data_IF_494596440160
#
_entry.id   IF_494596440160
#
_cell.length_a   1.000
_cell.length_b   1.000
_cell.length_c   1.000
_cell.angle_alpha   90.00
_cell.angle_beta   90.00
_cell.angle_gamma   90.00
#
_symmetry.space_group_name_H-M   'P 1'
#
loop_
_entity.id
_entity.type
_entity.pdbx_description
1 polymer ?
#
# COMPACT_ATOMS: atom_id res chain seq x y z
N UNK A 1 5.36 -35.04 -15.76
CA UNK A 1 5.95 -33.97 -14.27
C UNK A 1 4.96 -33.03 -13.84
N UNK A 2 4.78 -33.00 -12.51
CA UNK A 2 3.98 -32.83 -11.56
C UNK A 2 3.34 -31.38 -11.54
N UNK A 3 2.34 -31.11 -11.72
CA UNK A 3 1.70 -29.63 -12.08
C UNK A 3 2.34 -28.70 -10.97
N UNK A 4 3.13 -27.65 -11.25
CA UNK A 4 3.00 -26.43 -10.37
C UNK A 4 1.68 -26.43 -9.47
N UNK A 5 2.34 -26.17 -7.95
CA UNK A 5 1.27 -26.16 -6.79
C UNK A 5 0.41 -24.39 -7.39
N UNK A 6 -0.46 -24.18 -7.49
CA UNK A 6 -0.74 -22.89 -7.78
C UNK A 6 -1.03 -21.60 -6.86
N UNK A 7 -1.25 -22.24 -5.47
CA UNK A 7 -0.66 -21.57 -4.63
C UNK A 7 0.46 -20.83 -4.19
N UNK A 8 1.72 -21.51 -4.51
CA UNK A 8 3.10 -21.38 -4.42
C UNK A 8 3.02 -20.36 -5.01
N UNK A 9 3.98 -19.07 -3.96
CA UNK A 9 4.74 -18.25 -4.71
C UNK A 9 5.93 -18.75 -5.80
N UNK A 10 6.03 -17.71 -6.74
CA UNK A 10 7.30 -17.83 -7.46
C UNK A 10 8.31 -17.75 -7.01
N UNK A 11 9.57 -18.14 -7.84
CA UNK A 11 10.77 -18.16 -7.41
C UNK A 11 11.39 -16.12 -7.70
N UNK A 12 11.65 -15.82 -6.71
CA UNK A 12 11.93 -14.77 -6.04
C UNK A 12 10.55 -13.78 -5.30
N UNK A 13 10.03 -14.53 -5.01
CA UNK A 13 8.57 -13.89 -4.40
C UNK A 13 7.92 -14.50 -3.16
N UNK A 14 9.58 -15.15 -2.60
CA UNK A 14 9.43 -16.10 -1.67
C UNK A 14 9.45 -15.05 -0.10
N UNK A 15 10.37 -13.40 0.09
CA UNK A 15 9.81 -12.93 0.58
C UNK A 15 8.53 -11.70 0.86
N UNK A 16 7.89 -11.79 -0.27
CA UNK A 16 6.96 -11.24 -0.48
C UNK A 16 5.54 -12.36 0.00
N UNK A 17 5.86 -13.17 0.41
CA UNK A 17 4.95 -14.51 0.94
C UNK A 17 5.40 -15.55 1.58
N UNK A 18 5.97 -15.65 2.66
CA UNK A 18 6.88 -16.41 3.60
C UNK A 18 5.39 -17.49 3.75
N UNK A 19 5.83 -18.60 3.58
CA UNK A 19 5.22 -19.69 3.78
C UNK A 19 5.21 -20.62 5.08
N UNK A 20 4.38 -20.01 5.88
CA UNK A 20 4.11 -20.85 7.54
C UNK A 20 5.07 -22.20 7.51
N UNK A 21 5.29 -22.22 8.08
CA UNK A 21 6.33 -23.45 8.49
C UNK A 21 5.79 -24.68 9.69
N UNK A 22 4.74 -24.03 10.27
CA UNK A 22 3.44 -24.71 11.06
C UNK A 22 2.07 -24.33 11.71
N UNK A 23 1.33 -24.72 12.40
CA UNK A 23 0.18 -24.12 12.81
C UNK A 23 0.10 -23.10 13.90
N UNK A 24 1.47 -23.28 14.49
CA UNK A 24 1.29 -21.84 15.66
C UNK A 24 2.00 -20.94 14.55
N UNK A 25 2.96 -21.04 13.56
CA UNK A 25 3.35 -19.47 12.82
C UNK A 25 2.26 -19.29 12.45
N UNK A 26 1.35 -19.90 11.26
CA UNK A 26 -0.16 -19.31 11.08
C UNK A 26 -0.83 -18.80 12.31
N UNK A 27 -0.31 -18.87 13.48
CA UNK A 27 -1.57 -17.95 14.81
C UNK A 27 -0.46 -17.06 15.39
N UNK A 28 0.57 -16.92 15.35
CA UNK A 28 1.58 -16.01 16.48
C UNK A 28 2.21 -15.17 15.22
N UNK A 29 2.90 -15.42 14.02
CA UNK A 29 3.80 -14.76 13.65
C UNK A 29 2.96 -13.53 12.77
N UNK A 30 1.82 -13.57 12.78
CA UNK A 30 0.45 -12.53 11.70
C UNK A 30 0.41 -13.34 10.58
N UNK A 31 -0.71 -14.44 10.24
CA UNK A 31 -0.56 -15.04 8.92
C UNK A 31 -0.06 -14.16 7.95
N UNK A 32 0.64 -14.53 5.98
CA UNK A 32 1.39 -14.07 5.28
C UNK A 32 0.57 -12.80 4.93
N UNK A 33 -0.44 -12.29 5.03
CA UNK A 33 -1.39 -11.33 4.75
C UNK A 33 -1.56 -10.13 5.29
N UNK A 34 -1.18 -10.13 7.07
CA UNK A 34 -0.71 -9.06 7.51
C UNK A 34 0.81 -8.93 7.81
N UNK A 35 1.60 -9.72 7.48
CA UNK A 35 2.98 -9.47 7.36
C UNK A 35 3.06 -9.07 6.32
N UNK A 36 2.32 -9.02 4.99
CA UNK A 36 2.98 -8.09 4.14
C UNK A 36 2.36 -6.50 4.04
N UNK A 37 1.01 -6.51 4.79
CA UNK A 37 0.45 -5.13 5.17
C UNK A 37 1.53 -4.63 5.98
N UNK A 38 1.46 -5.13 6.89
CA UNK A 38 3.01 -4.80 7.95
C UNK A 38 4.15 -4.20 7.49
N UNK A 39 4.46 -4.53 6.87
CA UNK A 39 6.07 -4.69 5.73
C UNK A 39 5.82 -2.95 5.23
N UNK A 40 4.60 -3.62 4.39
CA UNK A 40 4.08 -1.68 3.53
C UNK A 40 3.82 -0.98 4.35
N UNK A 41 3.09 -1.07 5.38
CA UNK A 41 3.01 0.05 6.26
C UNK A 41 3.87 0.74 7.05
N UNK A 42 5.01 -0.16 7.51
CA UNK A 42 6.39 0.36 8.04
C UNK A 42 6.85 0.98 7.23
N UNK A 43 7.29 0.39 5.79
CA UNK A 43 8.05 0.98 4.34
C UNK A 43 7.47 2.63 4.17
N UNK A 44 6.19 2.73 4.44
CA UNK A 44 5.57 3.80 4.11
C UNK A 44 5.41 5.08 4.90
N UNK A 45 5.80 4.74 6.32
CA UNK A 45 6.14 5.28 7.45
C UNK A 45 7.29 5.66 7.31
N UNK A 46 8.53 5.29 7.07
CA UNK A 46 9.80 5.50 7.19
C UNK A 46 10.06 6.56 5.92
N UNK A 47 9.48 6.09 4.53
CA UNK A 47 9.00 6.82 3.68
C UNK A 47 8.32 8.09 3.76
N UNK A 48 7.69 8.37 5.11
CA UNK A 48 6.80 9.62 5.18
C UNK A 48 5.89 9.45 4.33
N UNK A 49 5.56 8.52 3.95
CA UNK A 49 4.19 9.02 2.84
C UNK A 49 3.12 8.48 3.85
N UNK A 50 2.77 8.36 5.19
CA UNK A 50 1.52 8.09 6.14
C UNK A 50 2.50 8.63 7.42
N UNK A 51 1.43 8.97 8.29
CA UNK A 51 1.97 9.52 9.83
C UNK A 51 1.12 8.85 10.60
N UNK A 52 1.15 9.74 11.80
CA UNK A 52 0.52 9.19 13.16
C UNK A 52 -1.23 9.52 13.15
N UNK A 53 -1.97 10.82 11.82
CA UNK A 53 -3.42 11.13 12.06
C UNK A 53 -3.72 9.82 11.02
N UNK A 54 -2.99 8.88 10.25
CA UNK A 54 -3.36 7.99 9.39
C UNK A 54 -3.29 5.99 10.50
N UNK A 55 -3.18 6.68 11.50
CA UNK A 55 -3.37 4.87 12.33
C UNK A 55 -4.43 4.74 12.23
N UNK A 56 -6.00 5.36 11.92
CA UNK A 56 -7.47 4.89 11.86
C UNK A 56 -7.36 4.00 10.46
N UNK A 57 -6.83 4.21 9.50
CA UNK A 57 -6.98 3.68 7.89
C UNK A 57 -5.69 2.63 8.04
N UNK A 58 -4.40 2.75 8.97
CA UNK A 58 -3.46 1.63 9.20
C UNK A 58 -3.92 0.76 9.69
N UNK A 59 -4.93 0.96 11.02
CA UNK A 59 -5.50 -0.31 11.49
C UNK A 59 -6.68 -1.17 10.75
N UNK A 60 -7.58 0.07 9.83
CA UNK A 60 -8.48 -0.75 8.94
C UNK A 60 -7.81 -1.75 7.97
N UNK A 61 -6.64 -1.56 7.58
CA UNK A 61 -5.98 -2.41 6.57
C UNK A 61 -5.35 -3.67 7.11
N UNK A 62 -4.92 -3.54 8.74
CA UNK A 62 -4.54 -4.54 9.35
C UNK A 62 -5.67 -5.42 9.44
N UNK A 63 -6.37 -5.07 10.15
CA UNK A 63 -7.72 -5.47 10.03
C UNK A 63 -8.44 -6.57 9.17
N UNK A 64 -8.20 -6.04 7.74
CA UNK A 64 -8.55 -6.94 6.77
C UNK A 64 -7.50 -7.65 6.35
N UNK A 65 -6.52 -7.36 6.59
CA UNK A 65 -5.31 -8.49 6.21
C UNK A 65 -5.58 -9.67 7.30
N UNK A 66 -5.99 -9.51 8.67
CA UNK A 66 -6.16 -10.27 9.62
C UNK A 66 -7.45 -11.00 8.75
N UNK A 67 -8.52 -10.26 8.40
CA UNK A 67 -9.58 -11.62 8.12
C UNK A 67 -9.30 -12.40 6.83
N UNK A 68 -8.31 -11.69 5.91
CA UNK A 68 -7.98 -12.51 5.14
C UNK A 68 -7.23 -13.85 5.03
N UNK A 69 -6.07 -14.02 6.08
CA UNK A 69 -5.43 -14.81 6.92
C UNK A 69 -6.44 -15.72 7.41
N UNK A 70 -7.38 -15.25 8.30
CA UNK A 70 -8.26 -15.86 8.85
C UNK A 70 -9.04 -16.82 8.12
N UNK A 71 -9.80 -16.41 6.98
CA UNK A 71 -10.04 -16.96 5.88
C UNK A 71 -9.67 -18.02 4.87
N UNK A 72 -8.22 -17.86 4.87
CA UNK A 72 -7.31 -19.01 4.12
C UNK A 72 -7.22 -20.17 4.75
N UNK A 73 -6.71 -19.51 6.70
CA UNK A 73 -6.82 -20.87 7.82
C UNK A 73 -8.04 -21.59 7.56
N UNK A 74 -9.54 -20.91 7.39
CA UNK A 74 -10.52 -21.67 7.35
C UNK A 74 -10.99 -22.35 5.78
N UNK A 75 -10.04 -22.37 5.13
CA UNK A 75 -10.24 -22.72 3.53
C UNK A 75 -11.55 -21.99 3.02
N UNK A 76 -11.50 -21.10 3.20
CA UNK A 76 -13.52 -20.47 2.56
C UNK A 76 -13.00 -19.52 1.61
N UNK A 77 -12.91 -19.41 0.37
CA UNK A 77 -12.33 -18.70 -0.61
C UNK A 77 -12.97 -17.50 -1.07
N UNK A 78 -14.19 -17.96 -0.82
CA UNK A 78 -15.13 -17.09 -0.94
C UNK A 78 -14.89 -15.38 -0.26
N UNK A 79 -14.30 -16.10 1.26
CA UNK A 79 -14.31 -15.05 2.30
C UNK A 79 -14.06 -13.61 1.37
N UNK A 80 -12.17 -13.64 1.00
CA UNK A 80 -11.21 -12.50 0.38
C UNK A 80 -12.42 -12.06 -0.66
N UNK A 81 -13.00 -12.47 -1.73
CA UNK A 81 -13.22 -12.01 -2.79
C UNK A 81 -14.47 -10.88 -1.93
N UNK A 82 -15.20 -10.47 -1.37
CA UNK A 82 -16.07 -9.26 -0.28
C UNK A 82 -15.12 -8.59 0.34
N UNK A 83 -13.94 -8.63 0.35
CA UNK A 83 -12.69 -7.66 1.28
C UNK A 83 -12.30 -7.00 -0.05
N UNK A 84 -11.46 -7.38 -0.89
CA UNK A 84 -10.95 -7.39 -2.06
C UNK A 84 -10.71 -5.87 -2.47
N UNK A 85 -11.95 -5.13 -2.92
CA UNK A 85 -12.62 -4.14 -3.50
C UNK A 85 -12.05 -3.08 -2.37
N UNK A 86 -12.80 -3.27 -1.54
CA UNK A 86 -12.54 -2.39 -0.35
C UNK A 86 -11.28 -2.26 -0.07
N UNK A 87 -10.59 -3.06 0.53
CA UNK A 87 -9.16 -3.08 1.00
C UNK A 87 -8.04 -2.26 -0.04
N UNK A 88 -8.60 -2.63 -1.52
CA UNK A 88 -7.68 -2.04 -2.80
C UNK A 88 -8.24 -0.23 -2.46
N UNK A 89 -9.42 0.12 -2.23
CA UNK A 89 -9.85 1.14 -2.27
C UNK A 89 -9.06 2.40 -1.02
N UNK A 90 -9.10 1.35 0.01
CA UNK A 90 -8.15 1.82 1.25
C UNK A 90 -6.96 2.10 1.15
N UNK A 91 -5.91 1.00 0.38
CA UNK A 91 -4.69 1.11 0.04
C UNK A 91 -3.93 2.37 -1.07
N UNK A 92 -5.49 2.46 -1.66
CA UNK A 92 -5.36 3.65 -2.88
C UNK A 92 -5.11 5.16 -2.07
N UNK A 93 -5.95 4.43 -0.80
CA UNK A 93 -6.61 6.15 -0.45
C UNK A 93 -5.79 6.67 0.53
N UNK A 94 -4.70 5.72 0.60
CA UNK A 94 -3.24 5.58 2.26
C UNK A 94 -2.08 5.64 0.96
N UNK A 95 -2.04 5.88 -0.78
CA UNK A 95 -1.19 6.23 -1.30
C UNK A 95 -0.37 5.06 -1.58
N UNK A 96 -0.53 3.81 -1.02
CA UNK A 96 0.31 2.89 -1.22
C UNK A 96 -0.02 1.64 -2.40
N UNK A 97 -0.37 2.39 -3.54
CA UNK A 97 -0.57 1.49 -4.64
C UNK A 97 0.44 2.41 -5.76
N UNK A 98 0.79 1.68 -6.89
CA UNK A 98 1.64 2.57 -7.56
C UNK A 98 0.81 3.33 -8.22
N UNK A 99 -0.13 3.44 -8.75
CA UNK A 99 -1.14 4.49 -9.64
C UNK A 99 -1.26 5.43 -8.79
N UNK A 100 -1.60 5.81 -7.50
CA UNK A 100 -1.80 6.66 -6.28
C UNK A 100 -0.15 7.19 -6.77
N UNK A 101 0.92 6.93 -6.48
CA UNK A 101 2.22 7.38 -6.29
C UNK A 101 2.35 7.94 -7.32
N UNK A 102 2.13 7.80 -8.56
CA UNK A 102 2.19 8.59 -10.30
C UNK A 102 1.54 9.66 -9.63
N UNK A 103 0.03 9.67 -9.44
CA UNK A 103 -0.67 10.85 -9.73
C UNK A 103 -0.15 12.34 -8.83
N UNK A 104 0.50 12.04 -7.35
CA UNK A 104 1.41 13.07 -6.10
C UNK A 104 2.29 13.13 -6.89
N UNK A 105 3.06 12.60 -7.65
CA UNK A 105 4.49 13.48 -8.76
C UNK A 105 4.10 14.23 -9.78
N UNK A 106 2.81 13.86 -10.34
CA UNK A 106 2.66 14.63 -11.21
C UNK A 106 2.29 16.06 -11.52
N UNK A 107 1.27 15.97 -10.26
CA UNK A 107 0.56 16.86 -9.38
C UNK A 107 1.88 18.16 -8.73
N UNK A 108 2.79 17.57 -8.45
CA UNK A 108 3.90 17.97 -7.98
C UNK A 108 5.21 18.87 -9.24
N UNK A 109 4.82 18.29 -10.24
CA UNK A 109 5.84 18.48 -11.00
C UNK A 109 5.01 19.73 -11.30
N UNK A 110 3.03 19.71 -11.93
CA UNK A 110 2.58 20.87 -12.07
C UNK A 110 2.67 22.17 -11.36
N UNK A 111 2.39 21.71 -10.16
CA UNK A 111 2.68 23.15 -9.03
C UNK A 111 4.32 23.48 -9.35
N UNK A 112 5.45 22.58 -9.30
CA UNK A 112 6.33 23.47 -9.70
C UNK A 112 6.95 24.49 -10.84
N UNK A 113 6.06 23.29 -12.42
CA UNK A 113 5.72 24.26 -13.62
C UNK A 113 5.10 25.59 -13.36
N UNK A 114 3.66 25.60 -12.65
CA UNK A 114 3.30 26.80 -12.40
C UNK A 114 3.78 27.64 -11.62
N UNK A 115 4.55 27.57 -10.55
CA UNK A 115 5.58 28.49 -10.02
C UNK A 115 6.97 29.12 -10.56
N UNK A 116 7.45 28.16 -11.17
CA UNK A 116 8.14 28.50 -12.28
C UNK A 116 7.91 29.91 -13.24
N UNK A 117 6.77 29.39 -13.95
CA UNK A 117 5.88 30.49 -14.91
C UNK A 117 5.71 31.28 -14.44
N UNK A 118 4.81 31.67 -13.52
CA UNK A 118 4.39 32.75 -12.16
C UNK A 118 5.62 33.76 -11.81
N UNK A 119 6.82 33.58 -11.50
CA UNK A 119 8.16 33.75 -11.29
C UNK A 119 8.74 34.90 -12.67
N UNK A 120 8.47 34.42 -13.75
CA UNK A 120 9.04 35.52 -14.81
C UNK A 120 7.41 36.34 -15.37
N UNK A 121 6.72 36.43 -14.65
CA UNK A 121 5.95 37.43 -14.72
C UNK A 121 5.58 38.71 -13.71
N UNK A 122 6.30 38.61 -13.26
CA UNK A 122 6.78 39.50 -12.24
C UNK A 122 6.65 41.07 -13.05
N UNK A 123 5.48 42.43 -12.82
CA UNK A 123 5.46 43.54 -13.61
C UNK A 123 6.93 44.08 -12.91
N UNK A 124 7.46 45.22 -13.94
CA UNK A 124 8.21 45.61 -13.08
C UNK A 124 7.79 47.22 -13.17
N UNK A 125 7.54 47.60 -12.11
CA UNK A 125 6.80 48.57 -11.67
C UNK A 125 7.80 49.89 -11.72
N UNK A 126 7.68 50.18 -12.96
CA UNK A 126 8.13 51.80 -13.47
C UNK A 126 7.53 52.40 -13.17
N UNK A 127 7.63 53.02 -12.00
CA UNK A 127 7.28 54.30 -11.00
C UNK A 127 8.58 55.18 -11.59
N UNK A 128 8.81 55.89 -12.40
CA UNK A 128 9.62 56.94 -13.28
C UNK A 128 9.01 58.54 -12.30
N UNK A 129 9.34 59.31 -11.26
CA UNK A 129 8.69 60.20 -11.25
C UNK A 129 9.41 61.62 -12.04
#
# INVERSE_FOLDING_TARGET
>A
MPRPDPRRPRDGQESLFPTPTNKDDMRLNNGRHQLAFNDALNSAYDAGHIGELDGALASTLMAGAWALDAFEAQNKPYGPTKLIDQLVAALREARLTPDSRGDATDDAIQELLADLGAADDDPVDTDAS
#
